data_IF_936674198471
#
_entry.id   IF_936674198471
#
_cell.length_a   1.000
_cell.length_b   1.000
_cell.length_c   1.000
_cell.angle_alpha   90.00
_cell.angle_beta   90.00
_cell.angle_gamma   90.00
#
_symmetry.space_group_name_H-M   'P 1'
#
loop_
_entity.id
_entity.type
_entity.pdbx_description
1 polymer ?
#
# COMPACT_ATOMS: atom_id res chain seq x y z
N UNK A 1 23.26 13.59 9.24
CA UNK A 1 22.36 13.06 9.76
C UNK A 1 22.34 11.39 9.35
N UNK A 2 22.25 10.27 10.42
CA UNK A 2 22.20 9.09 8.87
C UNK A 2 20.62 8.75 9.01
N UNK A 3 19.95 9.56 10.39
CA UNK A 3 18.14 9.22 10.04
C UNK A 3 17.51 9.37 8.96
N UNK A 4 17.79 10.41 7.89
CA UNK A 4 17.07 11.09 6.70
C UNK A 4 17.19 10.09 5.51
N UNK A 5 18.66 9.10 5.32
CA UNK A 5 19.53 8.50 4.41
C UNK A 5 18.75 7.03 4.67
N UNK A 6 17.87 6.73 5.74
CA UNK A 6 17.22 5.48 5.63
C UNK A 6 15.63 5.53 5.08
N UNK A 7 15.45 6.63 4.90
CA UNK A 7 13.73 7.09 4.50
C UNK A 7 14.00 7.88 3.05
N UNK A 8 15.09 7.74 2.41
CA UNK A 8 15.19 8.33 0.98
C UNK A 8 15.51 6.75 0.03
N UNK A 9 15.56 5.58 0.34
CA UNK A 9 16.02 4.59 -0.03
C UNK A 9 14.86 3.70 -1.18
N UNK A 10 13.86 3.50 -0.66
CA UNK A 10 12.93 2.57 -0.82
C UNK A 10 11.39 3.01 -1.78
N UNK A 11 10.89 4.49 -1.93
CA UNK A 11 9.91 5.01 -2.42
C UNK A 11 10.50 5.31 -3.68
N UNK A 12 11.34 5.04 -4.68
CA UNK A 12 11.44 4.64 -6.14
C UNK A 12 11.31 3.24 -6.87
N UNK A 13 11.69 2.29 -6.00
CA UNK A 13 12.04 0.83 -6.50
C UNK A 13 11.04 -0.14 -6.81
N UNK A 14 9.90 0.29 -5.81
CA UNK A 14 8.57 -0.72 -5.65
C UNK A 14 7.59 -0.37 -6.14
N UNK A 15 7.20 0.36 -7.05
CA UNK A 15 5.71 0.87 -7.26
C UNK A 15 4.75 -0.48 -7.53
N UNK A 16 5.62 -1.75 -8.17
CA UNK A 16 4.85 -2.69 -8.67
C UNK A 16 4.84 -3.59 -7.86
N UNK A 17 5.63 -3.76 -6.89
CA UNK A 17 5.53 -4.26 -5.29
C UNK A 17 4.57 -4.05 -4.62
N UNK A 18 3.89 -2.74 -4.34
CA UNK A 18 2.67 -1.71 -3.59
C UNK A 18 1.64 -2.38 -4.13
N UNK A 19 1.86 -2.66 -5.49
CA UNK A 19 0.16 -3.60 -6.05
C UNK A 19 0.01 -4.69 -5.56
N UNK A 20 1.41 -5.50 -5.34
CA UNK A 20 1.44 -7.17 -5.28
C UNK A 20 0.99 -7.15 -3.94
N UNK A 21 1.78 -6.02 -3.02
CA UNK A 21 1.32 -6.53 -1.20
C UNK A 21 -0.39 -5.67 -1.37
N UNK A 22 -0.28 -4.73 -1.96
CA UNK A 22 -2.16 -4.50 -1.56
C UNK A 22 -3.14 -5.48 -2.15
N UNK A 23 -2.50 -6.42 -3.12
CA UNK A 23 -3.78 -7.30 -3.78
C UNK A 23 -3.43 -8.47 -2.44
N UNK A 24 -2.21 -8.54 -2.29
CA UNK A 24 -2.18 -9.89 -0.82
C UNK A 24 -3.38 -9.34 -0.04
N UNK A 25 -3.26 -8.20 0.48
CA UNK A 25 -3.95 -7.35 1.60
C UNK A 25 -5.36 -7.60 1.14
N UNK A 26 -5.91 -7.15 0.07
CA UNK A 26 -7.22 -7.39 -0.25
C UNK A 26 -7.77 -8.77 -0.05
N UNK A 27 -6.74 -9.80 -0.76
CA UNK A 27 -7.78 -10.61 -0.62
C UNK A 27 -7.57 -11.84 1.00
N UNK A 28 -6.71 -11.76 1.91
CA UNK A 28 -6.46 -11.81 3.26
C UNK A 28 -7.81 -10.92 4.01
N UNK A 29 -7.48 -9.44 4.01
CA UNK A 29 -9.57 -8.64 4.12
C UNK A 29 -10.41 -8.63 3.64
N UNK A 30 -10.23 -8.40 2.72
CA UNK A 30 -11.34 -8.23 2.21
C UNK A 30 -12.13 -8.92 1.40
N UNK A 31 -11.68 -10.52 1.30
CA UNK A 31 -12.45 -11.46 0.97
C UNK A 31 -13.70 -11.83 2.25
N UNK A 32 -13.64 -11.69 3.72
CA UNK A 32 -13.97 -11.75 4.52
C UNK A 32 -14.89 -10.40 5.17
N UNK A 33 -14.68 -9.55 4.40
CA UNK A 33 -15.38 -8.27 4.79
C UNK A 33 -16.36 -7.98 3.73
N UNK A 34 -17.48 -7.63 4.15
CA UNK A 34 -18.37 -6.92 2.99
C UNK A 34 -17.49 -5.71 3.03
N UNK A 35 -17.14 -5.57 3.74
CA UNK A 35 -16.67 -3.87 3.45
C UNK A 35 -15.27 -3.64 2.97
N UNK A 36 -15.18 -3.35 1.66
CA UNK A 36 -13.61 -2.87 1.38
C UNK A 36 -12.53 -2.15 2.28
N UNK A 37 -11.45 -2.28 3.10
CA UNK A 37 -10.70 -1.33 3.75
C UNK A 37 -9.86 -0.80 2.87
N UNK A 38 -9.33 -1.25 2.11
CA UNK A 38 -8.45 -0.31 1.09
C UNK A 38 -8.93 -0.33 -0.34
N UNK A 39 -9.17 1.27 -0.28
CA UNK A 39 -9.74 1.95 -1.39
C UNK A 39 -7.89 2.77 -2.34
N UNK A 40 -8.37 2.80 -3.48
CA UNK A 40 -7.29 3.21 -4.53
C UNK A 40 -7.65 4.78 -4.87
N UNK A 41 -6.85 6.03 -4.73
CA UNK A 41 -7.11 6.91 -5.25
C UNK A 41 -5.94 7.20 -6.36
N UNK A 42 -6.88 7.58 -7.27
CA UNK A 42 -5.90 7.78 -8.64
C UNK A 42 -4.74 8.71 -8.65
N UNK A 43 -3.52 8.67 -9.17
CA UNK A 43 -2.56 9.45 -8.67
C UNK A 43 -1.82 9.72 -7.51
N UNK A 44 -2.46 9.35 -6.38
CA UNK A 44 -2.27 9.70 -5.08
C UNK A 44 -1.65 8.16 -4.32
N UNK A 45 -2.09 7.05 -4.72
CA UNK A 45 -2.00 6.08 -3.97
C UNK A 45 -3.21 4.98 -3.67
N UNK A 46 -3.03 4.59 -2.24
CA UNK A 46 -3.41 3.58 -1.57
C UNK A 46 -4.36 4.16 -0.42
N UNK A 47 -5.53 4.45 0.32
CA UNK A 47 -6.01 4.71 1.46
C UNK A 47 -6.80 3.35 2.64
N UNK A 48 -6.62 3.28 3.49
CA UNK A 48 -7.07 2.40 4.47
C UNK A 48 -8.29 3.22 4.74
N UNK A 49 -9.46 2.68 5.03
CA UNK A 49 -10.51 3.27 6.08
C UNK A 49 -11.56 2.25 6.46
N UNK A 50 -12.07 2.49 7.65
CA UNK A 50 -13.02 2.07 7.64
C UNK A 50 -14.63 2.00 7.31
#
# INVERSE_FOLDING_TARGET
>A
MISEKIWDIDFITESNIVDIYINFLRAKIDKRHEKKVIKTVRSVGYIVKE
#
